data_IF_231000439202
#
_entry.id   IF_231000439202
#
_cell.length_a   1.000
_cell.length_b   1.000
_cell.length_c   1.000
_cell.angle_alpha   90.00
_cell.angle_beta   90.00
_cell.angle_gamma   90.00
#
_symmetry.space_group_name_H-M   'P 1'
#
loop_
_entity.id
_entity.type
_entity.pdbx_description
1 polymer ?
#
# COMPACT_ATOMS: atom_id res chain seq x y z
N UNK A 1 -8.02 14.56 -2.81
CA UNK A 1 -8.39 13.12 -2.68
C UNK A 1 -7.66 12.03 -3.00
N UNK A 2 -6.77 11.66 -1.59
CA UNK A 2 -5.86 10.22 -2.16
C UNK A 2 -5.65 9.90 -3.31
N UNK A 3 -4.90 9.67 -4.12
CA UNK A 3 -4.92 8.13 -4.98
C UNK A 3 -5.99 7.78 -6.26
N UNK A 4 -6.31 9.27 -6.55
CA UNK A 4 -7.61 8.98 -7.09
C UNK A 4 -8.90 7.83 -6.82
N UNK A 5 -8.71 7.65 -5.81
CA UNK A 5 -9.69 6.18 -4.55
C UNK A 5 -9.19 5.21 -6.16
N UNK A 6 -7.96 4.80 -6.48
CA UNK A 6 -7.51 3.83 -7.28
C UNK A 6 -6.14 3.26 -5.94
N UNK A 7 -6.07 1.72 -6.90
CA UNK A 7 -4.80 0.98 -6.71
C UNK A 7 -3.58 1.71 -6.63
N UNK A 8 -2.62 2.50 -6.50
CA UNK A 8 -1.59 2.84 -6.78
C UNK A 8 -0.74 1.41 -8.07
N UNK A 9 -1.06 0.47 -7.54
CA UNK A 9 -0.33 -0.46 -8.20
C UNK A 9 -0.83 -0.73 -9.46
N UNK A 10 -2.12 -0.94 -9.86
CA UNK A 10 -2.74 -1.60 -10.62
C UNK A 10 -3.62 -1.07 -11.29
N UNK A 11 -3.89 0.34 -10.83
CA UNK A 11 -5.61 1.19 -11.16
C UNK A 11 -6.69 0.56 -10.65
N UNK A 12 -7.06 -0.24 -10.25
CA UNK A 12 -8.40 -0.81 -9.75
C UNK A 12 -8.75 -0.09 -8.85
N UNK A 13 -10.64 0.61 -9.00
CA UNK A 13 -11.30 1.14 -8.32
C UNK A 13 -12.56 0.11 -7.79
N UNK A 14 -13.27 0.78 -7.36
CA UNK A 14 -14.64 -0.16 -6.54
C UNK A 14 -14.04 -1.53 -6.02
N UNK A 15 -12.98 -1.86 -5.13
CA UNK A 15 -12.32 -2.58 -4.76
C UNK A 15 -11.91 -2.08 -3.35
N UNK A 16 -11.76 -3.09 -2.28
CA UNK A 16 -11.31 -2.98 -1.11
C UNK A 16 -9.51 -2.15 -1.29
N UNK A 17 -9.79 -0.95 -0.70
CA UNK A 17 -8.42 -0.33 -1.11
C UNK A 17 -8.13 0.24 0.55
N UNK A 18 -6.89 0.06 0.68
CA UNK A 18 -6.25 -0.20 2.12
C UNK A 18 -4.42 0.96 2.22
N UNK A 19 -4.58 1.91 3.37
CA UNK A 19 -3.65 2.66 3.28
C UNK A 19 -2.35 1.54 3.85
N UNK A 20 -1.12 1.18 3.12
CA UNK A 20 -0.14 0.24 3.62
C UNK A 20 1.24 0.81 4.45
N UNK A 21 1.67 0.56 4.84
CA UNK A 21 3.35 1.48 4.90
C UNK A 21 4.66 0.86 3.80
N UNK A 22 4.69 1.92 3.33
CA UNK A 22 6.22 1.38 2.82
C UNK A 22 7.31 0.80 2.82
N UNK A 23 7.95 1.62 4.32
CA UNK A 23 8.78 1.20 5.48
C UNK A 23 7.90 0.78 5.94
N UNK A 24 8.27 -0.66 6.84
CA UNK A 24 7.67 -0.92 7.57
C UNK A 24 7.62 -0.31 9.07
N UNK A 25 6.81 -0.33 10.26
CA UNK A 25 7.06 0.23 11.24
C UNK A 25 8.32 -0.62 11.99
N UNK A 26 7.99 -1.70 12.04
CA UNK A 26 9.20 -2.89 12.88
C UNK A 26 10.87 -1.94 12.45
N UNK A 27 10.83 -1.47 11.18
CA UNK A 27 11.87 -1.14 10.46
C UNK A 27 11.64 0.39 10.71
N UNK A 28 10.95 1.22 11.55
CA UNK A 28 11.10 2.47 11.77
C UNK A 28 10.32 3.80 10.53
N UNK A 29 9.25 2.60 9.79
CA UNK A 29 8.17 3.34 9.59
C UNK A 29 7.60 4.01 10.26
N UNK A 30 7.48 5.58 9.75
CA UNK A 30 6.62 6.37 10.65
C UNK A 30 5.13 6.40 9.70
N UNK A 31 3.64 6.61 10.74
CA UNK A 31 2.52 6.99 10.13
C UNK A 31 2.37 8.09 9.20
N UNK A 32 3.33 8.25 8.56
CA UNK A 32 3.36 9.68 7.65
C UNK A 32 2.49 9.72 6.15
N UNK A 33 2.00 10.29 5.94
CA UNK A 33 1.01 10.50 4.39
C UNK A 33 2.49 9.98 3.69
N UNK A 34 3.11 10.35 3.51
CA UNK A 34 4.69 9.89 2.58
C UNK A 34 5.20 8.28 2.70
N UNK A 35 4.78 7.58 3.44
CA UNK A 35 4.86 6.33 4.01
C UNK A 35 4.01 5.38 3.71
N UNK A 36 3.04 5.70 3.81
CA UNK A 36 1.78 5.11 2.72
C UNK A 36 1.30 5.10 1.75
N UNK A 37 1.23 4.23 1.10
CA UNK A 37 0.11 3.68 -0.33
C UNK A 37 -1.00 2.90 -0.01
N UNK A 38 -1.47 3.19 -0.74
CA UNK A 38 -2.75 2.77 -1.19
C UNK A 38 -3.25 2.10 -2.03
N UNK A 39 -3.45 0.38 -1.49
CA UNK A 39 -3.02 -1.13 -2.68
C UNK A 39 -4.34 -1.57 -2.26
N UNK A 40 -4.69 -2.23 -3.41
CA UNK A 40 -6.00 -3.29 -2.95
C UNK A 40 -5.22 -4.42 -2.29
N UNK A 41 -6.32 -5.41 -1.70
CA UNK A 41 -5.29 -6.26 -1.36
C UNK A 41 -4.90 -7.64 -2.28
N UNK A 42 -4.73 -7.67 -3.31
CA UNK A 42 -4.47 -8.42 -4.07
C UNK A 42 -2.65 -7.89 -4.62
N UNK A 43 -2.76 -6.56 -4.85
CA UNK A 43 -2.04 -6.07 -4.82
C UNK A 43 -0.72 -6.06 -3.76
N UNK A 44 -0.91 -5.66 -2.25
CA UNK A 44 -0.42 -5.43 -1.43
C UNK A 44 -0.13 -7.34 -0.90
N UNK A 45 -0.61 -8.31 -1.20
CA UNK A 45 -0.10 -9.50 -0.98
C UNK A 45 1.26 -9.88 -1.94
N UNK A 46 1.15 -9.48 -3.34
CA UNK A 46 1.95 -10.21 -3.88
C UNK A 46 3.52 -9.04 -3.81
N UNK A 47 3.11 -7.75 -3.30
CA UNK A 47 4.24 -6.94 -3.12
C UNK A 47 5.02 -7.33 -1.47
N UNK A 48 3.92 -7.64 -0.67
CA UNK A 48 4.51 -8.22 1.12
C UNK A 48 5.47 -9.34 0.63
N UNK A 49 5.19 -10.37 -0.60
CA UNK A 49 5.71 -11.58 -0.58
C UNK A 49 7.25 -10.99 -1.50
N UNK A 50 7.57 -10.12 -2.12
CA UNK A 50 8.73 -9.85 -2.26
C UNK A 50 9.71 -9.11 -1.26
N UNK A 51 9.06 -9.01 0.38
CA UNK A 51 10.16 -8.11 1.35
C UNK A 51 10.25 -8.99 2.45
N UNK A 52 9.60 -10.25 1.70
CA UNK A 52 10.29 -11.42 2.69
C UNK A 52 11.40 -12.31 2.16
N UNK A 53 11.50 -11.95 1.13
CA UNK A 53 12.69 -13.13 0.43
C UNK A 53 14.20 -12.08 0.47
#
# INVERSE_FOLDING_TARGET
MRDKYQCVSCGKKQVQLQAHHIVHQSQGGKDTIKNLITLCQQCFTLKFRETLA
#
